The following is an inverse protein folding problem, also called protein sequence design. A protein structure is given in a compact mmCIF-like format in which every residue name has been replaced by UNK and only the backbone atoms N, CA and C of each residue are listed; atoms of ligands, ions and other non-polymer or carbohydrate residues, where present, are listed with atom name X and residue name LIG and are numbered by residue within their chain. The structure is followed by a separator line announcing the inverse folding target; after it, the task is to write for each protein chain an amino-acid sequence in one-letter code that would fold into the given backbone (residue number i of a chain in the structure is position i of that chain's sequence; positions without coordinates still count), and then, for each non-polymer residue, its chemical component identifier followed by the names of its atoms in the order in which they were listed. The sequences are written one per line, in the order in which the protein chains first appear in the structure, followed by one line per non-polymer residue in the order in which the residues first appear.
data_IF_349253857752
#
_entry.id   IF_349253857752
#
_cell.length_a   1.000
_cell.length_b   1.000
_cell.length_c   1.000
_cell.angle_alpha   90.00
_cell.angle_beta   90.00
_cell.angle_gamma   90.00
#
_symmetry.space_group_name_H-M   'P 1'
#
loop_
_entity.id
_entity.type
_entity.pdbx_description
1 polymer ?
#
# COMPACT_ATOMS: atom_id res chain seq x y z
N UNK A 1 17.97 -15.53 -28.38
CA UNK A 1 17.00 -14.19 -28.27
C UNK A 1 17.48 -13.88 -26.96
N UNK A 2 18.52 -12.32 -26.53
CA UNK A 2 18.71 -11.68 -25.10
C UNK A 2 17.43 -11.38 -24.53
N UNK A 3 16.82 -11.68 -23.23
CA UNK A 3 16.28 -10.98 -22.77
C UNK A 3 16.78 -9.68 -22.23
N UNK A 4 15.87 -8.65 -23.05
CA UNK A 4 16.50 -7.33 -22.48
C UNK A 4 16.22 -6.88 -21.34
N UNK A 5 16.70 -6.58 -20.41
CA UNK A 5 16.87 -6.71 -18.80
C UNK A 5 15.59 -5.58 -18.51
N UNK A 6 14.74 -5.83 -18.72
CA UNK A 6 13.84 -5.14 -18.53
C UNK A 6 14.29 -3.89 -16.93
N UNK A 7 14.49 -2.78 -17.22
CA UNK A 7 14.71 -1.53 -16.48
C UNK A 7 13.46 -1.60 -15.07
N UNK A 8 14.66 -2.16 -14.16
CA UNK A 8 12.86 -1.79 -12.85
C UNK A 8 12.28 -0.62 -13.31
N UNK A 9 10.85 -0.34 -13.05
CA UNK A 9 10.50 0.63 -12.44
C UNK A 9 10.67 2.13 -12.13
N UNK A 10 11.15 1.58 -10.69
CA UNK A 10 12.09 2.51 -9.86
C UNK A 10 13.35 3.29 -11.15
N UNK A 11 13.31 2.76 -11.58
CA UNK A 11 14.92 3.63 -12.39
C UNK A 11 14.61 3.90 -14.16
N UNK A 12 13.07 3.97 -14.30
CA UNK A 12 12.11 4.64 -15.67
C UNK A 12 11.77 6.07 -15.33
N UNK A 13 11.18 5.09 -14.33
CA UNK A 13 10.66 7.07 -13.30
C UNK A 13 11.47 7.86 -13.14
N UNK A 14 12.47 7.79 -12.34
CA UNK A 14 14.15 8.50 -12.23
C UNK A 14 14.29 9.26 -13.48
N UNK A 15 14.37 8.46 -14.43
CA UNK A 15 14.33 8.68 -15.87
C UNK A 15 14.33 9.93 -16.42
N UNK A 16 12.58 9.38 -16.33
CA UNK A 16 11.62 10.42 -16.97
C UNK A 16 11.75 11.57 -16.42
N UNK A 17 11.72 11.64 -15.11
CA UNK A 17 11.52 12.94 -14.29
C UNK A 17 13.14 13.84 -14.14
N UNK A 18 14.19 13.02 -14.59
CA UNK A 18 15.41 13.40 -14.55
C UNK A 18 15.88 14.33 -15.86
N UNK A 19 14.81 13.91 -17.10
CA UNK A 19 15.08 14.27 -18.36
C UNK A 19 13.97 15.37 -18.40
N UNK A 20 12.76 15.03 -17.76
CA UNK A 20 11.70 16.05 -17.91
C UNK A 20 12.35 17.65 -16.82
N UNK A 21 12.82 17.38 -15.82
CA UNK A 21 13.69 18.47 -15.14
C UNK A 21 14.71 18.71 -16.05
N UNK A 22 15.87 17.93 -16.55
CA UNK A 22 16.79 19.04 -17.50
C UNK A 22 16.07 19.56 -18.52
N UNK A 23 15.19 19.13 -19.06
CA UNK A 23 14.71 20.36 -20.08
C UNK A 23 13.70 21.60 -19.69
N UNK A 24 13.52 21.09 -18.53
CA UNK A 24 12.94 22.69 -18.52
C UNK A 24 13.85 23.35 -17.80
N UNK A 25 14.72 23.21 -16.90
CA UNK A 25 15.80 24.13 -16.46
C UNK A 25 16.91 24.48 -17.56
N UNK A 26 16.91 23.82 -19.06
CA UNK A 26 17.63 24.03 -20.04
C UNK A 26 17.04 25.45 -20.84
N UNK A 27 15.40 25.16 -21.13
CA UNK A 27 14.66 25.80 -21.42
C UNK A 27 14.92 27.65 -20.60
N UNK A 28 14.32 27.31 -19.11
CA UNK A 28 14.28 28.38 -18.24
C UNK A 28 15.64 29.10 -18.69
N UNK A 29 17.34 28.37 -18.59
CA UNK A 29 18.28 28.79 -18.59
C UNK A 29 18.40 29.91 -20.26
N UNK A 30 17.94 29.25 -21.07
CA UNK A 30 18.06 29.89 -22.43
C UNK A 30 17.08 31.15 -22.15
N UNK A 31 15.69 30.72 -21.95
CA UNK A 31 14.61 31.94 -21.84
C UNK A 31 15.63 33.51 -20.88
N UNK A 32 16.30 33.10 -19.46
CA UNK A 32 16.82 33.84 -18.44
C UNK A 32 17.78 34.33 -19.41
N UNK A 33 18.84 33.66 -20.63
CA UNK A 33 19.88 34.56 -20.75
C UNK A 33 19.65 35.40 -22.25
N UNK A 34 18.31 35.14 -22.86
CA UNK A 34 17.93 35.80 -23.57
C UNK A 34 17.49 37.25 -22.97
N UNK A 35 16.44 37.22 -21.81
CA UNK A 35 15.98 38.33 -21.28
C UNK A 35 17.05 39.21 -20.67
N UNK A 36 18.18 38.22 -20.11
CA UNK A 36 19.23 39.16 -19.43
C UNK A 36 19.97 40.23 -20.71
N UNK A 37 20.42 39.39 -21.77
CA UNK A 37 20.95 40.20 -23.02
C UNK A 37 19.74 41.40 -23.58
N UNK A 38 18.99 41.25 -23.55
CA UNK A 38 18.08 42.60 -23.98
C UNK A 38 17.93 43.39 -22.79
N UNK A 39 18.29 43.02 -21.79
CA UNK A 39 18.17 44.00 -20.72
C UNK A 39 19.22 44.90 -20.62
N UNK A 40 20.52 44.13 -20.80
CA UNK A 40 21.75 44.54 -20.96
C UNK A 40 21.86 45.93 -21.90
N UNK A 41 21.23 45.23 -23.67
CA UNK A 41 21.32 46.07 -24.33
C UNK A 41 20.50 47.85 -23.91
N UNK A 42 19.50 47.39 -23.36
CA UNK A 42 18.44 48.67 -23.08
C UNK A 42 18.92 49.38 -22.36
N UNK A 43 19.80 48.70 -20.69
CA UNK A 43 20.73 49.30 -20.26
C UNK A 43 21.54 50.65 -20.04
N UNK A 44 22.27 50.09 -21.58
CA UNK A 44 23.69 50.52 -22.33
C UNK A 44 23.30 51.64 -23.09
N UNK A 45 21.97 51.74 -24.23
CA UNK A 45 21.55 52.49 -24.99
C UNK A 45 20.73 53.86 -23.75
N UNK A 46 20.30 53.46 -22.65
CA UNK A 46 19.61 54.25 -21.99
C UNK A 46 20.66 55.42 -21.24
N UNK A 47 21.88 54.55 -21.05
CA UNK A 47 23.31 55.12 -20.26
C UNK A 47 23.51 56.07 -21.55
N UNK A 48 23.66 55.92 -22.49
CA UNK A 48 24.12 56.71 -24.16
C UNK A 48 23.04 57.98 -24.25
N UNK A 49 22.49 57.70 -23.51
CA UNK A 49 20.87 59.01 -24.52
C UNK A 49 21.66 60.55 -23.60
N UNK A 50 21.92 60.08 -22.42
CA UNK A 50 22.45 61.55 -21.51
C UNK A 50 23.75 62.47 -22.79
N UNK A 51 24.72 61.66 -22.55
CA UNK A 51 25.92 62.11 -23.39
C UNK A 51 25.35 62.60 -25.27
N UNK A 52 24.40 61.82 -25.72
CA UNK A 52 24.33 62.52 -27.17
C UNK A 52 23.45 63.91 -27.13
N UNK A 53 22.24 64.02 -25.64
CA UNK A 53 21.59 65.00 -25.84
C UNK A 53 22.75 66.67 -25.32
N UNK A 54 24.12 65.93 -24.19
CA UNK A 54 24.69 66.82 -23.98
C UNK A 54 25.66 67.28 -25.24
N UNK A 55 26.29 66.17 -26.21
CA UNK A 55 26.67 66.67 -27.24
C UNK A 55 26.05 67.90 -28.49
N UNK A 56 24.61 67.00 -28.47
CA UNK A 56 23.54 68.07 -28.92
C UNK A 56 23.32 69.77 -28.83
N UNK A 57 23.32 69.68 -27.71
CA UNK A 57 23.09 70.92 -27.14
C UNK A 57 24.32 71.90 -27.01
N UNK A 58 25.55 71.39 -26.60
CA UNK A 58 26.97 72.31 -26.68
C UNK A 58 27.14 72.30 -28.09
N UNK A 59 27.12 71.91 -29.42
CA UNK A 59 27.24 72.11 -30.55
C UNK A 59 25.71 72.94 -30.82
N UNK A 60 24.76 73.09 -30.95
CA UNK A 60 23.73 73.64 -31.45
C UNK A 60 23.38 75.27 -31.18
N UNK A 61 24.32 75.95 -29.98
CA UNK A 61 24.19 77.13 -29.87
C UNK A 61 24.38 78.07 -30.49
N UNK A 62 25.35 77.47 -31.88
CA UNK A 62 26.11 78.05 -32.93
C UNK A 62 26.16 77.57 -34.41
N UNK A 63 25.82 78.54 -35.42
CA UNK A 63 25.30 77.99 -36.26
C UNK A 63 27.27 77.56 -37.50
N UNK A 64 28.14 77.61 -36.57
CA UNK A 64 29.48 77.08 -37.57
C UNK A 64 29.97 75.64 -36.95
N UNK A 65 28.75 74.89 -36.29
CA UNK A 65 29.07 73.35 -36.16
C UNK A 65 29.48 72.40 -37.47
N UNK A 66 29.06 73.06 -38.77
CA UNK A 66 29.19 72.52 -39.78
C UNK A 66 31.00 72.30 -40.27
N UNK A 67 31.18 72.93 -39.91
CA UNK A 67 32.90 73.21 -40.14
C UNK A 67 33.43 72.37 -39.06
N UNK A 68 34.47 71.48 -39.40
CA UNK A 68 34.97 70.54 -38.90
C UNK A 68 36.02 70.83 -37.41
N UNK A 69 36.42 72.04 -37.49
CA UNK A 69 37.79 72.92 -36.56
C UNK A 69 36.69 73.53 -35.80
N UNK A 70 35.69 74.00 -36.12
CA UNK A 70 35.06 74.56 -34.93
C UNK A 70 34.09 73.60 -34.28
N UNK A 71 33.53 72.35 -34.32
CA UNK A 71 32.78 71.16 -34.24
C UNK A 71 33.82 70.64 -32.53
N UNK A 72 35.36 70.18 -33.33
CA UNK A 72 36.50 69.81 -32.45
C UNK A 72 37.03 71.05 -31.48
N UNK A 73 36.94 72.23 -31.67
CA UNK A 73 37.13 72.73 -30.34
C UNK A 73 36.10 73.26 -30.19
N UNK A 74 34.85 73.05 -30.01
CA UNK A 74 33.60 73.06 -29.04
C UNK A 74 33.41 71.63 -28.46
N UNK A 75 33.90 70.73 -28.89
CA UNK A 75 34.18 69.43 -28.24
C UNK A 75 35.16 68.98 -27.12
N UNK A 76 36.22 69.85 -27.48
CA UNK A 76 37.03 69.78 -26.45
C UNK A 76 36.82 70.26 -25.00
N UNK A 77 36.02 70.94 -24.87
CA UNK A 77 34.85 71.68 -23.75
C UNK A 77 34.32 70.39 -23.20
N UNK A 78 33.83 69.40 -24.05
CA UNK A 78 32.77 68.81 -23.53
C UNK A 78 33.51 67.39 -23.15
N UNK A 79 34.42 66.93 -24.00
CA UNK A 79 35.25 65.35 -23.81
C UNK A 79 35.32 65.12 -22.34
N UNK A 80 36.07 65.83 -21.81
CA UNK A 80 35.88 65.24 -19.90
C UNK A 80 35.01 65.38 -19.55
N UNK A 81 34.04 65.23 -19.90
CA UNK A 81 32.66 65.04 -18.87
C UNK A 81 32.06 63.73 -20.05
N UNK A 82 32.53 63.21 -20.67
CA UNK A 82 32.49 62.23 -21.49
C UNK A 82 33.09 60.83 -20.85
N UNK A 83 32.71 59.23 -20.81
CA UNK A 83 33.44 58.62 -20.48
C UNK A 83 34.31 58.03 -21.39
N UNK A 84 35.52 58.35 -20.81
CA UNK A 84 36.62 57.48 -21.58
C UNK A 84 36.48 56.32 -23.08
N UNK A 85 35.84 55.39 -22.65
CA UNK A 85 35.22 54.19 -23.24
C UNK A 85 34.19 54.44 -23.98
N UNK A 86 33.62 55.70 -24.45
CA UNK A 86 32.55 55.94 -24.98
C UNK A 86 33.02 57.18 -26.29
N UNK A 87 32.91 56.11 -27.41
CA UNK A 87 33.15 56.68 -28.55
C UNK A 87 31.58 57.90 -28.95
N UNK A 88 31.88 58.81 -29.71
CA UNK A 88 31.19 59.82 -30.03
C UNK A 88 31.38 60.56 -31.42
N UNK A 89 30.32 60.42 -32.18
CA UNK A 89 30.39 60.85 -33.60
C UNK A 89 29.10 61.68 -33.75
N UNK A 90 29.95 63.03 -34.31
CA UNK A 90 28.91 63.43 -34.90
C UNK A 90 28.60 63.69 -36.69
N UNK A 91 27.52 63.66 -37.06
CA UNK A 91 27.35 63.15 -38.67
C UNK A 91 26.04 64.58 -38.87
N UNK A 92 26.54 64.64 -40.58
CA UNK A 92 25.64 65.63 -41.23
C UNK A 92 24.12 64.81 -41.33
N UNK A 93 23.39 65.87 -41.47
CA UNK A 93 21.82 65.10 -41.89
C UNK A 93 22.23 64.34 -42.99
N UNK A 94 23.02 64.46 -43.76
CA UNK A 94 23.21 63.48 -44.98
C UNK A 94 24.53 62.15 -44.51
N UNK A 95 24.61 62.40 -43.39
CA UNK A 95 25.19 61.33 -42.56
C UNK A 95 26.66 61.17 -42.77
N UNK A 96 27.34 62.34 -43.34
CA UNK A 96 28.88 62.29 -43.24
C UNK A 96 29.54 62.46 -41.99
N UNK A 97 30.52 62.04 -41.82
CA UNK A 97 31.00 62.29 -40.14
C UNK A 97 31.81 63.60 -40.38
N UNK A 98 31.14 64.53 -38.73
CA UNK A 98 31.81 66.18 -38.66
C UNK A 98 32.93 65.85 -37.65
N UNK A 99 32.00 65.18 -36.50
CA UNK A 99 34.02 65.09 -35.56
C UNK A 99 33.73 63.48 -35.06
N UNK A 100 34.59 63.12 -34.88
CA UNK A 100 34.41 61.65 -33.90
C UNK A 100 36.00 61.18 -33.13
N UNK A 101 35.63 61.42 -31.57
CA UNK A 101 36.50 61.81 -30.71
C UNK A 101 37.46 60.69 -30.65
N UNK A 102 37.78 59.66 -31.00
CA UNK A 102 38.70 58.13 -31.31
C UNK A 102 39.45 58.55 -32.68
N UNK A 103 38.95 59.20 -33.79
CA UNK A 103 39.57 59.55 -35.09
C UNK A 103 39.71 60.72 -35.35
N UNK A 104 40.87 61.63 -34.65
CA UNK A 104 40.76 63.23 -34.03
C UNK A 104 41.86 63.74 -35.29
N UNK A 105 42.64 62.85 -35.93
CA UNK A 105 43.80 63.72 -37.44
C UNK A 105 43.49 63.03 -38.60
N UNK A 106 42.08 61.89 -38.87
CA UNK A 106 42.12 61.90 -40.46
C UNK A 106 40.73 62.34 -40.84
N UNK A 107 41.09 63.37 -42.00
CA UNK A 107 39.84 63.76 -43.36
C UNK A 107 39.42 62.95 -43.20
N UNK A 108 37.86 62.62 -42.11
CA UNK A 108 36.98 61.22 -42.32
C UNK A 108 36.21 61.95 -43.49
N UNK A 109 36.29 61.38 -44.42
CA UNK A 109 35.40 61.41 -45.87
C UNK A 109 34.26 60.75 -46.22
N UNK A 110 33.75 59.50 -44.33
CA UNK A 110 33.06 58.53 -44.69
C UNK A 110 31.69 58.72 -44.46
N UNK A 111 30.97 58.37 -45.54
CA UNK A 111 29.50 58.08 -45.03
C UNK A 111 28.76 57.14 -44.52
N UNK A 112 27.90 57.48 -43.45
CA UNK A 112 27.80 56.13 -42.94
C UNK A 112 25.89 55.78 -43.19
N UNK A 113 25.44 56.34 -44.42
CA UNK A 113 24.03 56.71 -44.42
C UNK A 113 23.52 55.55 -44.25
N UNK A 114 24.29 54.16 -44.83
CA UNK A 114 23.66 52.81 -44.97
C UNK A 114 23.61 51.57 -43.18
N UNK A 115 24.40 52.71 -42.11
CA UNK A 115 24.90 51.96 -41.16
C UNK A 115 22.99 51.83 -40.26
N UNK A 116 22.51 50.74 -39.51
CA UNK A 116 21.25 50.20 -39.19
C UNK A 116 20.78 50.96 -38.08
N UNK A 117 21.90 51.61 -37.48
CA UNK A 117 21.09 52.85 -36.66
C UNK A 117 21.02 53.74 -36.96
N UNK A 118 21.43 54.40 -37.36
CA UNK A 118 21.25 55.85 -38.73
C UNK A 118 19.84 55.74 -39.56
N UNK A 119 19.64 54.36 -39.46
CA UNK A 119 18.25 53.97 -40.95
C UNK A 119 17.25 54.02 -39.62
N UNK A 120 17.48 53.44 -38.58
CA UNK A 120 16.33 53.43 -38.05
C UNK A 120 15.90 54.88 -37.27
N UNK A 121 17.38 55.72 -36.55
CA UNK A 121 17.35 56.81 -36.24
C UNK A 121 16.50 58.06 -37.57
N UNK A 122 16.63 57.49 -38.42
CA UNK A 122 15.93 58.65 -39.71
C UNK A 122 14.61 58.41 -39.28
N UNK A 123 13.70 57.41 -38.97
CA UNK A 123 13.08 56.82 -39.03
C UNK A 123 11.84 56.73 -37.61
N UNK A 124 12.40 56.72 -36.78
CA UNK A 124 11.51 56.82 -35.39
C UNK A 124 12.58 57.58 -34.18
N UNK A 125 13.77 58.49 -34.98
CA UNK A 125 14.36 59.79 -34.13
C UNK A 125 15.19 59.08 -33.56
N UNK A 126 15.42 58.12 -33.18
CA UNK A 126 16.67 57.00 -32.37
C UNK A 126 16.78 55.89 -33.18
N UNK A 127 17.67 55.04 -33.03
CA UNK A 127 17.80 53.42 -33.37
C UNK A 127 19.76 53.39 -32.73
N UNK A 128 19.91 51.70 -32.40
CA UNK A 128 20.61 51.14 -31.56
C UNK A 128 20.94 49.81 -32.65
N UNK A 129 21.88 49.45 -32.97
CA UNK A 129 22.57 48.31 -33.44
C UNK A 129 23.84 48.15 -32.75
N UNK A 130 23.74 46.17 -32.50
CA UNK A 130 25.29 45.67 -31.63
C UNK A 130 25.51 45.08 -33.44
N UNK A 131 27.19 45.59 -33.43
CA UNK A 131 27.87 45.20 -34.62
C UNK A 131 29.37 45.30 -34.24
N UNK A 132 30.13 44.50 -35.04
CA UNK A 132 31.49 44.14 -35.20
C UNK A 132 32.23 45.57 -35.74
N UNK A 133 32.77 46.38 -35.01
CA UNK A 133 33.59 47.44 -35.51
C UNK A 133 35.15 46.80 -36.11
N UNK A 134 35.05 47.01 -37.25
CA UNK A 134 36.31 46.89 -38.29
C UNK A 134 37.16 47.88 -37.85
N UNK A 135 37.03 49.08 -37.14
CA UNK A 135 38.60 49.58 -37.21
C UNK A 135 38.67 49.41 -35.59
N UNK A 136 37.85 49.03 -34.98
CA UNK A 136 38.42 49.00 -33.76
C UNK A 136 38.19 47.36 -33.23
N UNK A 137 38.08 46.46 -34.00
CA UNK A 137 38.31 44.89 -33.69
C UNK A 137 37.58 44.34 -32.85
N UNK A 138 36.09 44.93 -32.42
CA UNK A 138 35.35 44.49 -31.23
C UNK A 138 33.59 44.64 -31.65
N UNK A 139 33.03 44.10 -30.88
CA UNK A 139 31.48 44.67 -31.14
C UNK A 139 31.43 45.65 -29.89
N UNK A 140 30.46 46.81 -30.89
CA UNK A 140 30.39 47.90 -29.86
C UNK A 140 28.13 48.22 -30.48
N UNK A 141 28.03 48.46 -29.27
CA UNK A 141 27.04 48.89 -28.90
C UNK A 141 26.63 50.00 -29.42
N UNK A 142 25.97 50.60 -30.84
CA UNK A 142 25.80 51.96 -31.01
C UNK A 142 24.58 52.29 -31.13
N UNK A 143 23.96 53.45 -30.85
CA UNK A 143 23.20 54.14 -30.31
C UNK A 143 23.02 55.38 -31.02
N UNK A 144 22.27 55.89 -31.81
CA UNK A 144 21.97 57.06 -32.99
C UNK A 144 21.07 57.66 -32.31
N UNK A 145 21.03 59.08 -32.31
CA UNK A 145 19.76 59.71 -32.03
C UNK A 145 19.65 60.89 -33.26
N UNK A 146 18.47 61.05 -33.82
CA UNK A 146 18.45 61.97 -34.97
C UNK A 146 18.09 63.46 -34.02
N UNK A 147 18.96 64.62 -34.38
CA UNK A 147 18.61 66.27 -34.27
C UNK A 147 17.97 66.68 -35.50
N UNK A 148 17.49 68.06 -35.38
CA UNK A 148 16.77 69.24 -35.99
C UNK A 148 18.07 69.49 -37.60
N UNK A 149 19.68 69.15 -36.97
CA UNK A 149 20.58 69.82 -37.86
C UNK A 149 21.39 68.62 -37.97
N UNK A 150 21.25 67.45 -37.37
CA UNK A 150 22.90 66.54 -37.05
C UNK A 150 22.16 65.38 -36.15
N UNK A 151 23.04 64.52 -36.69
CA UNK A 151 22.59 62.89 -36.03
C UNK A 151 23.95 62.95 -34.82
N UNK A 152 23.81 62.45 -33.49
CA UNK A 152 24.37 62.23 -32.65
C UNK A 152 24.69 60.61 -32.44
N UNK A 153 25.94 60.25 -32.84
CA UNK A 153 25.70 58.86 -32.23
C UNK A 153 27.11 58.29 -31.14
N UNK A 154 26.92 57.66 -30.05
CA UNK A 154 27.17 56.90 -29.34
C UNK A 154 27.98 55.49 -29.10
N UNK A 155 29.09 54.92 -29.33
CA UNK A 155 28.76 53.82 -29.08
C UNK A 155 29.75 53.51 -27.86
N UNK A 156 29.68 52.37 -27.53
CA UNK A 156 30.54 51.74 -26.44
C UNK A 156 30.79 49.97 -26.23
N UNK A 157 31.61 49.90 -26.00
CA UNK A 157 32.49 48.39 -26.41
C UNK A 157 31.47 47.71 -25.57
N UNK A 158 30.92 46.77 -26.42
CA UNK A 158 29.98 45.47 -25.83
C UNK A 158 31.06 44.26 -24.46
N UNK A 159 32.34 44.35 -25.02
CA UNK A 159 32.87 43.35 -23.97
C UNK A 159 33.37 44.41 -22.82
N UNK A 160 33.91 45.25 -23.01
CA UNK A 160 34.06 46.18 -22.03
C UNK A 160 33.13 46.21 -20.34
N UNK A 161 32.51 46.91 -21.08
CA UNK A 161 31.29 47.16 -20.73
C UNK A 161 30.16 46.76 -20.07
N UNK A 162 30.38 45.30 -20.46
CA UNK A 162 29.61 43.99 -20.42
C UNK A 162 30.22 43.33 -19.48
N UNK A 163 31.00 42.95 -19.70
CA UNK A 163 32.23 41.82 -18.80
C UNK A 163 32.06 42.34 -17.02
N UNK A 164 31.86 43.40 -16.36
CA UNK A 164 31.68 43.40 -14.91
C UNK A 164 29.87 43.15 -14.37
N UNK A 165 29.38 42.98 -15.26
CA UNK A 165 27.92 42.71 -15.28
C UNK A 165 27.55 41.15 -15.69
N UNK A 166 28.59 40.28 -15.99
CA UNK A 166 29.03 39.23 -16.78
C UNK A 166 29.06 38.44 -15.35
N UNK A 167 30.13 38.84 -14.13
CA UNK A 167 30.07 38.26 -13.32
C UNK A 167 29.28 38.18 -12.24
N UNK A 168 28.37 38.87 -12.56
CA UNK A 168 26.78 39.10 -11.85
C UNK A 168 25.97 37.92 -12.28
N UNK A 169 25.97 37.48 -13.62
CA UNK A 169 24.95 36.43 -14.43
C UNK A 169 25.56 35.29 -14.27
N UNK A 170 27.18 34.62 -13.60
CA UNK A 170 27.28 33.06 -12.94
C UNK A 170 27.14 33.51 -11.78
N UNK A 171 26.26 34.16 -10.84
CA UNK A 171 25.72 33.55 -9.15
C UNK A 171 24.51 32.99 -9.66
N UNK A 172 23.47 33.73 -10.70
CA UNK A 172 22.45 32.97 -10.93
C UNK A 172 22.41 31.94 -11.38
N UNK A 173 23.30 31.02 -12.23
CA UNK A 173 23.98 30.28 -12.73
C UNK A 173 24.38 28.82 -11.72
N UNK A 174 24.98 29.66 -11.08
CA UNK A 174 25.43 28.81 -9.31
C UNK A 174 24.26 28.30 -9.13
N UNK A 175 23.34 29.13 -8.96
CA UNK A 175 21.80 29.19 -7.91
C UNK A 175 21.24 27.93 -8.44
N UNK A 176 21.19 28.65 -9.50
CA UNK A 176 20.14 27.30 -10.77
C UNK A 176 20.88 25.92 -10.60
N UNK A 177 22.24 25.79 -10.43
CA UNK A 177 22.45 24.82 -10.56
C UNK A 177 22.25 23.59 -9.02
N UNK A 178 22.48 24.32 -8.12
CA UNK A 178 22.60 24.14 -6.98
C UNK A 178 21.19 23.51 -6.19
N UNK A 179 20.21 24.74 -7.29
CA UNK A 179 18.83 24.68 -7.19
C UNK A 179 18.17 23.29 -8.04
N UNK A 180 18.84 22.66 -9.22
CA UNK A 180 18.94 21.52 -10.06
C UNK A 180 19.44 20.30 -8.95
N UNK A 181 20.38 20.47 -8.77
CA UNK A 181 21.21 19.44 -7.73
C UNK A 181 20.41 19.03 -6.57
N UNK A 182 19.69 19.90 -5.91
CA UNK A 182 18.95 19.93 -5.03
C UNK A 182 17.87 18.76 -5.26
N UNK A 183 16.86 19.11 -6.22
CA UNK A 183 15.91 18.60 -6.55
C UNK A 183 15.65 17.14 -7.28
N UNK A 184 17.28 16.85 -7.28
CA UNK A 184 17.54 15.17 -8.14
C UNK A 184 17.76 15.16 -7.04
N UNK A 185 18.39 15.29 -5.72
CA UNK A 185 18.69 14.64 -4.46
C UNK A 185 17.26 14.50 -3.80
N UNK A 186 16.48 14.80 -3.90
CA UNK A 186 14.84 14.72 -3.12
C UNK A 186 14.45 13.99 -4.43
N UNK A 187 14.25 13.89 -5.14
CA UNK A 187 13.67 12.75 -6.48
C UNK A 187 14.71 10.91 -6.23
N UNK A 188 15.86 10.99 -5.79
CA UNK A 188 16.40 10.00 -5.55
C UNK A 188 15.84 9.48 -3.90
N UNK A 189 15.87 10.47 -2.83
CA UNK A 189 15.40 10.20 -1.73
C UNK A 189 14.05 9.73 -2.03
N UNK A 190 13.20 10.40 -2.55
CA UNK A 190 11.59 9.78 -2.68
C UNK A 190 11.26 8.68 -3.72
N UNK A 191 11.90 8.49 -4.47
CA UNK A 191 12.02 7.06 -5.49
C UNK A 191 12.73 5.83 -4.29
N UNK A 192 13.75 5.84 -3.45
CA UNK A 192 14.27 4.98 -2.73
C UNK A 192 12.65 4.94 -1.87
N UNK A 193 12.19 5.88 -0.64
CA UNK A 193 11.21 6.10 0.28
C UNK A 193 9.79 5.11 -0.31
N UNK A 194 9.50 4.89 -1.46
CA UNK A 194 8.89 4.43 -2.39
C UNK A 194 8.73 3.20 -2.72
N UNK A 195 10.25 2.62 -3.42
CA UNK A 195 10.59 1.25 -3.97
C UNK A 195 10.58 0.60 -2.65
N UNK A 196 10.92 1.03 -1.51
CA UNK A 196 11.72 -0.50 -0.69
C UNK A 196 10.15 -0.93 -0.07
N UNK A 197 8.92 -0.64 0.22
CA UNK A 197 7.68 -1.58 0.14
C UNK A 197 7.07 -2.31 -1.01
N UNK A 198 7.35 -1.75 -2.22
CA UNK A 198 7.03 -2.54 -3.32
C UNK A 198 8.05 -3.90 -3.24
N UNK A 199 9.27 -3.19 -3.08
CA UNK A 199 10.64 -4.29 -3.24
C UNK A 199 9.95 -5.59 -2.74
N UNK A 200 9.59 -5.52 -0.71
CA UNK A 200 9.26 -6.30 0.07
C UNK A 200 7.72 -7.40 -0.05
N UNK A 201 7.52 -6.16 -1.21
CA UNK A 201 5.88 -7.10 -1.71
C UNK A 201 6.22 -7.88 -2.61
N UNK A 202 7.50 -7.69 -3.32
CA UNK A 202 7.44 -8.51 -4.60
C UNK A 202 8.40 -9.50 -4.30
N UNK A 203 9.13 -9.71 -3.40
CA UNK A 203 9.73 -10.68 -2.29
C UNK A 203 9.00 -11.90 -1.60
N UNK A 204 7.80 -11.00 -0.74
CA UNK A 204 6.51 -11.93 -0.15
C UNK A 204 6.28 -12.37 -1.52
N UNK A 205 5.57 -11.93 -2.27
CA UNK A 205 4.81 -12.71 -3.99
C UNK A 205 5.79 -13.61 -4.49
N UNK A 206 7.25 -13.67 -5.01
CA UNK A 206 7.79 -14.69 -5.18
C UNK A 206 8.02 -16.07 -4.16
N UNK A 207 8.32 -15.54 -2.92
CA UNK A 207 8.40 -16.26 -1.50
C UNK A 207 7.01 -17.65 -2.18
N UNK A 208 6.17 -16.49 -1.80
CA UNK A 208 4.44 -17.33 -1.82
C UNK A 208 4.20 -18.47 -3.14
N UNK A 209 4.74 -17.80 -4.08
CA UNK A 209 4.65 -18.56 -5.54
C UNK A 209 5.70 -19.73 -5.25
N UNK A 210 6.74 -19.94 -4.75
CA UNK A 210 7.51 -20.44 -4.90
C UNK A 210 7.60 -21.25 -4.19
N UNK A 211 6.47 -21.52 -2.89
CA UNK A 211 5.73 -22.29 -2.17
C UNK A 211 6.96 -22.35 -0.60
N UNK A 212 7.97 -21.67 -0.91
CA UNK A 212 8.81 -21.52 0.47
C UNK A 212 8.28 -20.54 1.24
N UNK A 213 7.62 -21.00 2.17
CA UNK A 213 6.79 -20.11 2.77
C UNK A 213 7.16 -19.97 4.25
N UNK A 214 8.07 -19.12 4.27
CA UNK A 214 8.47 -18.61 5.77
C UNK A 214 8.70 -16.99 5.43
N UNK A 215 7.44 -16.46 5.86
CA UNK A 215 6.95 -15.26 5.75
C UNK A 215 7.28 -14.16 6.81
N UNK A 216 8.12 -14.91 8.01
CA UNK A 216 8.34 -13.82 9.42
C UNK A 216 9.39 -13.19 9.13
N UNK A 217 10.35 -12.81 8.03
CA UNK A 217 11.51 -12.19 8.13
C UNK A 217 11.44 -10.99 6.88
N UNK A 218 9.89 -11.06 6.80
CA UNK A 218 10.20 -9.77 5.57
C UNK A 218 9.81 -9.10 6.48
N UNK A 219 10.77 -7.39 6.40
CA UNK A 219 10.03 -6.13 6.85
C UNK A 219 9.80 -5.35 6.33
N UNK A 220 8.90 -4.56 6.80
CA UNK A 220 8.22 -3.45 5.74
C UNK A 220 8.50 -1.91 6.46
N UNK A 221 8.94 -0.80 5.63
CA UNK A 221 9.25 0.25 6.28
C UNK A 221 7.89 1.01 7.26
N UNK A 222 8.07 1.63 8.14
CA UNK A 222 7.19 2.72 8.44
C UNK A 222 6.47 3.36 8.18
N UNK A 223 5.75 3.42 7.06
CA UNK A 223 4.53 4.13 6.39
C UNK A 223 3.67 3.49 5.80
N UNK A 224 2.62 4.62 5.67
CA UNK A 224 1.54 4.07 4.86
C UNK A 224 1.43 2.59 4.25
N UNK A 225 2.33 2.66 3.31
CA UNK A 225 2.53 1.86 2.40
C UNK A 225 2.94 0.50 3.01
N UNK A 226 3.75 0.87 4.17
CA UNK A 226 4.65 -0.49 4.80
C UNK A 226 3.34 -1.00 5.53
N UNK A 227 2.64 -0.58 5.97
CA UNK A 227 0.97 -0.93 6.77
C UNK A 227 -0.02 -1.27 5.90
N UNK A 228 -0.11 -1.27 4.46
CA UNK A 228 -0.68 -1.65 3.50
C UNK A 228 0.27 -3.25 3.21
N UNK A 229 1.35 -2.94 3.58
CA UNK A 229 2.35 -4.13 2.90
C UNK A 229 2.07 -5.51 4.25
N UNK A 230 2.12 -5.01 5.02
CA UNK A 230 1.67 -6.04 6.17
C UNK A 230 0.23 -6.59 6.41
N UNK A 231 -0.30 -5.48 6.09
CA UNK A 231 -1.62 -6.33 6.16
C UNK A 231 -2.31 -6.72 5.33
N UNK A 232 -1.62 -6.96 3.90
CA UNK A 232 -1.22 -8.11 2.57
C UNK A 232 -0.84 -9.45 3.30
N UNK A 233 0.35 -8.90 4.20
CA UNK A 233 0.82 -10.48 4.58
C UNK A 233 0.05 -11.03 5.54
N UNK A 234 -0.43 -10.28 6.52
CA UNK A 234 -1.50 -10.90 7.42
C UNK A 234 -2.57 -11.56 6.60
N UNK A 235 -3.32 -10.81 6.08
CA UNK A 235 -4.55 -11.48 5.73
C UNK A 235 -4.28 -12.83 4.82
N UNK A 236 -2.93 -12.89 3.86
CA UNK A 236 -2.33 -14.19 3.52
C UNK A 236 -2.40 -14.98 4.39
N UNK A 237 -1.23 -15.05 5.83
CA UNK A 237 -1.51 -15.88 6.73
C UNK A 237 -2.50 -16.58 7.02
N UNK A 238 -3.40 -15.44 7.31
CA UNK A 238 -5.24 -16.24 7.84
C UNK A 238 -5.59 -17.03 7.01
N UNK A 239 -5.63 -16.85 5.77
CA UNK A 239 -6.03 -17.69 4.28
C UNK A 239 -5.40 -18.54 3.81
N UNK A 240 -3.49 -18.90 4.28
CA UNK A 240 -2.69 -19.95 4.42
C UNK A 240 -3.38 -21.21 5.40
N UNK A 241 -3.35 -20.55 6.56
CA UNK A 241 -3.66 -21.07 7.97
C UNK A 241 -5.20 -21.79 7.44
N UNK A 242 -6.59 -21.01 7.24
CA UNK A 242 -7.58 -21.68 6.84
C UNK A 242 -7.71 -22.88 5.25
N UNK A 243 -6.27 -22.30 4.87
CA UNK A 243 -6.46 -23.51 3.46
C UNK A 243 -5.65 -24.94 4.04
N UNK A 244 -5.01 -24.82 5.11
CA UNK A 244 -4.18 -25.42 6.02
C UNK A 244 -5.15 -26.74 6.27
N UNK A 245 -5.76 -25.62 7.13
CA UNK A 245 -6.91 -26.26 8.11
C UNK A 245 -8.11 -26.92 7.85
N UNK A 246 -8.40 -26.71 6.37
CA UNK A 246 -9.41 -27.18 5.70
C UNK A 246 -8.70 -28.20 4.57
N UNK A 247 -7.39 -28.62 4.10
CA UNK A 247 -6.54 -29.79 3.68
C UNK A 247 -7.21 -30.65 4.61
N UNK A 248 -6.73 -30.55 5.90
CA UNK A 248 -6.79 -31.27 7.44
C UNK A 248 -8.19 -31.74 7.92
N UNK A 249 -9.25 -30.78 7.81
CA UNK A 249 -10.65 -31.50 7.63
C UNK A 249 -11.00 -32.46 6.92
N UNK A 250 -10.37 -32.10 5.40
CA UNK A 250 -10.87 -33.08 4.36
C UNK A 250 -10.25 -34.28 4.73
N UNK A 251 -8.79 -34.63 4.48
CA UNK A 251 -7.90 -35.83 5.12
C UNK A 251 -8.42 -36.80 5.97
N UNK A 252 -9.28 -35.65 7.66
CA UNK A 252 -9.53 -36.58 8.48
C UNK A 252 -11.00 -36.93 8.36
N UNK A 253 -12.00 -36.46 7.31
CA UNK A 253 -12.57 -36.93 7.02
C UNK A 253 -13.04 -38.14 5.89
N UNK A 254 -12.03 -37.98 5.26
CA UNK A 254 -11.59 -39.22 4.23
C UNK A 254 -11.56 -40.73 5.24
N UNK A 255 -10.31 -40.17 5.68
CA UNK A 255 -9.92 -41.11 6.73
C UNK A 255 -11.03 -41.82 7.33
N UNK A 256 -12.26 -41.27 8.30
CA UNK A 256 -12.86 -41.35 8.98
C UNK A 256 -14.16 -42.28 8.49
N UNK A 257 -14.20 -41.66 7.67
CA UNK A 257 -15.73 -42.23 6.18
C UNK A 257 -14.79 -43.62 5.85
N UNK A 258 -13.89 -43.89 5.29
CA UNK A 258 -13.00 -45.11 4.30
C UNK A 258 -13.35 -46.30 5.50
N UNK A 259 -12.55 -46.43 6.80
CA UNK A 259 -12.53 -47.07 7.56
C UNK A 259 -13.94 -47.80 8.13
N UNK A 260 -15.39 -46.91 7.97
CA UNK A 260 -16.72 -48.00 8.46
C UNK A 260 -16.95 -49.01 6.77
N UNK A 261 -16.82 -47.69 5.63
CA UNK A 261 -17.01 -48.02 4.27
C UNK A 261 -16.62 -49.76 4.36
N UNK A 262 -14.81 -49.87 4.42
CA UNK A 262 -13.94 -50.87 4.59
C UNK A 262 -14.46 -52.12 5.34
N UNK A 263 -15.28 -51.68 6.77
CA UNK A 263 -15.53 -52.73 7.39
C UNK A 263 -16.82 -53.02 6.87
N UNK A 264 -18.09 -52.86 6.02
CA UNK A 264 -18.92 -52.83 5.66
C UNK A 264 -18.63 -53.84 4.27
N UNK A 265 -18.00 -53.34 3.84
CA UNK A 265 -17.79 -54.19 2.44
C UNK A 265 -16.74 -55.61 2.95
N UNK A 266 -15.82 -55.29 4.09
CA UNK A 266 -15.02 -56.60 4.39
C UNK A 266 -16.18 -58.10 5.01
N UNK A 267 -17.58 -57.41 6.06
CA UNK A 267 -18.38 -58.35 5.87
C UNK A 267 -19.04 -58.81 5.11
N UNK A 268 -19.37 -57.81 4.40
CA UNK A 268 -20.46 -58.29 3.29
C UNK A 268 -19.80 -59.12 2.04
N UNK A 269 -18.31 -59.01 1.76
CA UNK A 269 -17.50 -59.59 0.89
C UNK A 269 -17.60 -61.31 1.54
N UNK A 270 -17.23 -61.31 3.08
CA UNK A 270 -17.84 -62.45 3.46
C UNK A 270 -18.51 -63.27 3.82
N UNK A 271 -19.99 -62.53 3.69
CA UNK A 271 -21.14 -62.94 3.60
C UNK A 271 -21.39 -63.77 1.82
N UNK A 272 -20.95 -62.95 0.78
CA UNK A 272 -20.59 -63.36 -0.30
C UNK A 272 -20.18 -64.65 -0.95
N UNK A 273 -18.63 -64.99 -0.06
CA UNK A 273 -17.56 -65.60 -0.66
C UNK A 273 -17.98 -67.29 0.04
N UNK A 274 -18.57 -67.12 0.77
CA UNK A 274 -18.79 -68.31 1.67
C UNK A 274 -20.43 -69.13 1.43
N UNK A 275 -20.15 -70.37 1.20
CA UNK A 275 -21.16 -71.26 0.40
C UNK A 275 -21.99 -71.43 1.81
N UNK A 276 -21.28 -71.96 2.73
CA UNK A 276 -21.83 -72.06 4.01
C UNK A 276 -21.58 -71.57 5.25
N UNK A 277 -22.35 -70.18 5.54
CA UNK A 277 -22.17 -69.55 6.38
C UNK A 277 -23.64 -70.34 7.41
N UNK A 278 -22.99 -70.58 8.49
CA UNK A 278 -24.09 -70.55 9.78
C UNK A 278 -24.61 -69.32 9.90
N UNK A 279 -26.26 -69.46 10.29
CA UNK A 279 -27.13 -68.54 10.39
C UNK A 279 -26.83 -67.77 11.36
N UNK A 280 -25.85 -68.11 13.14
CA UNK A 280 -25.90 -67.17 13.77
C UNK A 280 -24.48 -66.48 13.08
N UNK A 281 -23.56 -67.32 12.67
CA UNK A 281 -22.27 -66.23 12.03
C UNK A 281 -22.74 -65.51 11.06
N UNK A 282 -23.96 -65.59 10.14
CA UNK A 282 -24.52 -64.46 8.95
C UNK A 282 -24.93 -63.63 9.98
N UNK A 283 -26.03 -63.74 10.56
CA UNK A 283 -26.47 -62.62 11.75
C UNK A 283 -25.37 -61.57 12.25
N UNK A 284 -24.46 -62.64 12.90
CA UNK A 284 -22.99 -61.61 13.40
C UNK A 284 -22.62 -60.28 12.37
N UNK A 285 -22.32 -61.32 11.11
CA UNK A 285 -21.96 -60.36 10.00
C UNK A 285 -22.62 -59.19 9.63
N UNK A 286 -24.13 -59.26 9.29
CA UNK A 286 -24.94 -58.62 8.99
C UNK A 286 -25.31 -57.71 10.17
N UNK A 287 -25.14 -57.85 11.47
CA UNK A 287 -25.18 -56.87 12.37
C UNK A 287 -23.87 -56.20 12.86
N UNK A 288 -22.58 -56.96 12.53
CA UNK A 288 -21.63 -55.57 12.53
C UNK A 288 -21.47 -54.59 11.13
N UNK A 289 -22.26 -55.23 9.76
CA UNK A 289 -21.95 -54.20 8.93
C UNK A 289 -23.26 -53.11 8.82
N UNK A 290 -24.54 -53.76 9.91
CA UNK A 290 -25.20 -52.75 10.17
C UNK A 290 -24.90 -51.50 10.90
N UNK A 291 -24.25 -51.81 12.13
CA UNK A 291 -24.08 -51.07 13.36
C UNK A 291 -22.49 -49.98 12.88
N UNK A 292 -21.71 -50.39 11.37
CA UNK A 292 -20.97 -49.55 10.58
C UNK A 292 -21.56 -48.52 9.68
N UNK A 293 -22.51 -49.42 9.39
CA UNK A 293 -23.22 -48.03 8.53
C UNK A 293 -23.97 -46.90 9.49
N UNK A 294 -24.48 -47.27 10.88
CA UNK A 294 -25.07 -46.53 11.61
C UNK A 294 -23.71 -45.32 12.25
N UNK A 295 -22.84 -45.64 12.49
CA UNK A 295 -21.30 -45.23 12.37
C UNK A 295 -21.28 -44.01 11.34
N UNK A 296 -21.22 -44.80 9.74
CA UNK A 296 -21.25 -43.68 8.41
C UNK A 296 -22.26 -42.80 9.11
N UNK A 297 -23.85 -42.92 9.35
CA UNK A 297 -24.49 -41.96 8.94
C UNK A 297 -24.22 -41.26 10.40
N UNK A 298 -23.86 -41.06 11.40
CA UNK A 298 -23.62 -40.45 12.36
C UNK A 298 -22.25 -39.25 11.95
N UNK A 299 -21.22 -39.77 11.59
CA UNK A 299 -20.46 -39.08 10.91
C UNK A 299 -20.59 -38.05 10.10
N UNK A 300 -21.21 -38.19 8.75
CA UNK A 300 -22.02 -37.91 7.92
C UNK A 300 -23.02 -36.33 8.72
N UNK A 301 -24.04 -36.76 9.38
CA UNK A 301 -24.98 -36.23 10.16
C UNK A 301 -23.85 -35.01 11.14
N UNK A 302 -22.61 -35.16 11.76
CA UNK A 302 -21.83 -34.35 12.75
C UNK A 302 -21.45 -33.70 11.66
N UNK A 303 -20.45 -33.94 10.17
CA UNK A 303 -20.26 -33.39 9.47
C UNK A 303 -20.84 -32.04 8.84
N UNK A 304 -22.02 -32.63 8.56
CA UNK A 304 -23.44 -31.62 8.30
C UNK A 304 -23.58 -30.84 9.08
N UNK A 305 -23.69 -30.75 10.52
CA UNK A 305 -23.96 -30.28 11.78
C UNK A 305 -22.30 -28.83 11.35
N UNK A 306 -21.36 -29.56 11.28
CA UNK A 306 -20.27 -28.34 11.71
C UNK A 306 -20.69 -27.50 10.44
N UNK A 307 -20.65 -28.11 9.25
CA UNK A 307 -20.47 -27.26 7.77
C UNK A 307 -21.50 -25.87 8.17
N UNK A 308 -22.94 -26.43 8.49
CA UNK A 308 -23.76 -26.03 8.55
C UNK A 308 -23.31 -24.61 9.56
N UNK A 309 -22.81 -24.71 10.70
CA UNK A 309 -22.42 -23.76 11.86
C UNK A 309 -21.36 -23.05 11.05
N UNK A 310 -20.45 -23.37 10.31
CA UNK A 310 -19.58 -22.42 9.99
C UNK A 310 -19.86 -21.40 8.72
N UNK A 311 -20.44 -22.50 7.89
CA UNK A 311 -21.18 -21.63 6.20
C UNK A 311 -21.95 -20.92 6.28
N UNK A 312 -23.65 -21.30 7.13
CA UNK A 312 -24.65 -20.91 7.05
C UNK A 312 -25.10 -20.38 8.53
N UNK A 313 -24.39 -19.73 9.63
CA UNK A 313 -24.73 -19.70 10.76
C UNK A 313 -26.38 -19.08 11.17
N UNK A 314 -26.45 -18.11 9.64
CA UNK A 314 -28.27 -17.43 9.54
C UNK A 314 -29.16 -18.18 9.91
N UNK A 315 -28.70 -19.26 9.26
CA UNK A 315 -29.62 -20.35 8.77
C UNK A 315 -30.37 -21.29 9.97
N UNK A 316 -29.92 -20.98 11.05
CA UNK A 316 -30.34 -21.35 12.91
C UNK A 316 -31.40 -20.76 12.87
N UNK A 317 -32.92 -21.03 12.92
CA UNK A 317 -33.85 -20.20 13.71
C UNK A 317 -33.49 -20.06 15.06
N UNK A 318 -33.78 -18.96 15.80
CA UNK A 318 -33.39 -18.41 16.62
C UNK A 318 -34.95 -18.38 17.89
N UNK A 319 -34.97 -19.02 18.51
CA UNK A 319 -36.12 -18.98 19.84
C UNK A 319 -36.34 -19.48 20.92
N UNK A 320 -37.24 -19.24 21.95
CA UNK A 320 -36.63 -19.40 23.17
C UNK A 320 -36.87 -20.66 23.70
N UNK A 321 -35.64 -21.26 24.06
CA UNK A 321 -35.51 -22.91 24.53
C UNK A 321 -35.40 -22.77 25.97
N UNK A 322 -36.72 -23.53 26.31
CA UNK A 322 -36.76 -24.32 28.26
C UNK A 322 -35.66 -25.73 27.85
N UNK A 323 -34.31 -25.29 28.68
CA UNK A 323 -33.20 -26.08 28.71
C UNK A 323 -33.82 -27.71 29.61
N UNK A 324 -34.61 -27.46 30.26
CA UNK A 324 -35.25 -28.29 31.25
C UNK A 324 -35.86 -29.33 30.27
N UNK A 325 -36.32 -29.09 29.60
CA UNK A 325 -37.64 -29.49 28.79
C UNK A 325 -36.85 -30.46 27.61
N UNK A 326 -35.85 -29.86 27.01
CA UNK A 326 -34.97 -30.53 25.98
C UNK A 326 -34.00 -31.17 26.47
N UNK A 327 -33.44 -30.89 28.12
CA UNK A 327 -32.95 -32.48 28.80
C UNK A 327 -33.86 -33.64 29.15
N UNK A 328 -35.56 -33.70 29.22
CA UNK A 328 -35.54 -34.45 28.89
C UNK A 328 -35.95 -35.40 27.93
N UNK A 329 -36.19 -34.50 27.02
CA UNK A 329 -36.61 -34.99 25.27
C UNK A 329 -35.05 -35.48 25.10
N UNK A 330 -33.73 -35.19 25.69
CA UNK A 330 -32.76 -36.17 25.24
C UNK A 330 -32.70 -37.11 26.35
N UNK A 331 -32.98 -36.87 27.08
CA UNK A 331 -33.37 -38.45 28.33
C UNK A 331 -34.11 -39.27 28.04
N UNK A 332 -35.33 -39.16 27.48
CA UNK A 332 -36.11 -39.92 26.60
C UNK A 332 -35.86 -40.93 25.38
N UNK A 333 -34.87 -39.98 24.51
CA UNK A 333 -34.24 -40.73 23.45
C UNK A 333 -33.42 -41.35 23.66
N UNK A 334 -32.76 -41.37 24.93
CA UNK A 334 -31.44 -41.96 24.91
C UNK A 334 -31.30 -42.96 26.55
N UNK A 335 -32.92 -43.15 26.45
CA UNK A 335 -33.72 -43.84 27.70
C UNK A 335 -33.09 -45.60 27.45
N UNK A 336 -32.55 -45.67 26.57
CA UNK A 336 -32.47 -47.33 26.42
C UNK A 336 -31.02 -47.49 26.46
N UNK A 337 -30.02 -46.62 26.09
CA UNK A 337 -29.04 -46.51 26.35
C UNK A 337 -28.28 -46.42 27.90
N UNK A 338 -29.31 -45.72 28.45
CA UNK A 338 -28.68 -45.36 29.57
C UNK A 338 -29.11 -46.00 30.93
N UNK A 339 -30.48 -46.97 30.84
CA UNK A 339 -30.54 -48.18 31.24
C UNK A 339 -29.80 -49.25 30.21
N UNK A 340 -29.07 -49.70 29.90
CA UNK A 340 -28.43 -50.62 29.29
C UNK A 340 -26.80 -51.18 30.32
N UNK A 341 -26.40 -49.52 30.47
CA UNK A 341 -24.94 -49.16 31.02
C UNK A 341 -25.48 -49.08 32.14
N UNK A 342 -27.02 -48.75 33.29
CA UNK A 342 -26.80 -48.57 34.68
C UNK A 342 -26.35 -47.20 34.72
N UNK A 343 -26.81 -46.60 33.96
CA UNK A 343 -26.32 -45.10 34.17
C UNK A 343 -27.23 -43.97 34.83
N UNK A 344 -27.43 -43.45 35.55
CA UNK A 344 -28.46 -42.56 36.36
C UNK A 344 -27.90 -40.83 36.20
N UNK A 345 -28.77 -40.42 34.77
CA UNK A 345 -28.77 -39.24 34.59
C UNK A 345 -29.95 -38.31 35.56
N UNK A 346 -29.75 -37.20 36.01
CA UNK A 346 -29.85 -36.48 37.41
C UNK A 346 -30.26 -34.98 36.31
N UNK A 347 -31.41 -34.60 36.07
CA UNK A 347 -31.04 -33.12 35.38
C UNK A 347 -32.00 -32.26 36.84
N UNK A 348 -31.51 -31.45 37.13
CA UNK A 348 -31.36 -30.19 38.38
C UNK A 348 -31.09 -28.83 37.54
N UNK A 349 -31.69 -29.04 36.60
CA UNK A 349 -31.65 -27.56 35.84
C UNK A 349 -33.25 -27.25 36.02
N UNK A 350 -33.19 -25.48 36.61
CA UNK A 350 -34.26 -24.71 36.95
C UNK A 350 -35.48 -24.40 35.61
N UNK A 351 -36.86 -24.80 35.51
CA UNK A 351 -37.60 -24.59 34.97
C UNK A 351 -37.80 -23.61 34.32
N UNK A 352 -37.50 -22.34 35.03
CA UNK A 352 -37.72 -21.00 34.54
C UNK A 352 -36.67 -20.76 33.74
N UNK A 353 -35.68 -21.31 33.69
CA UNK A 353 -34.61 -20.86 32.58
C UNK A 353 -35.00 -21.07 31.25
N UNK A 354 -35.28 -20.19 30.44
CA UNK A 354 -34.98 -19.62 28.94
C UNK A 354 -34.37 -19.15 28.32
N UNK A 355 -33.36 -19.52 27.36
CA UNK A 355 -32.20 -19.10 26.86
C UNK A 355 -33.00 -18.82 25.04
N UNK A 356 -32.22 -17.56 24.86
CA UNK A 356 -32.81 -17.71 23.60
C UNK A 356 -31.48 -18.27 21.97
N UNK A 357 -32.14 -19.02 21.46
CA UNK A 357 -31.15 -19.88 20.90
C UNK A 357 -31.69 -20.97 19.48
N UNK A 358 -30.97 -21.46 19.35
CA UNK A 358 -31.64 -22.55 18.45
C UNK A 358 -31.67 -24.20 19.00
N UNK A 359 -32.97 -24.51 18.78
CA UNK A 359 -33.49 -25.57 19.77
C UNK A 359 -32.43 -26.56 19.24
N UNK A 360 -32.16 -26.59 18.05
CA UNK A 360 -31.31 -27.91 17.03
C UNK A 360 -30.12 -28.10 17.74
N UNK A 361 -29.54 -26.64 17.96
CA UNK A 361 -27.96 -26.58 18.56
C UNK A 361 -27.53 -26.95 20.09
N UNK A 362 -29.35 -26.04 20.68
CA UNK A 362 -28.92 -26.51 22.41
C UNK A 362 -29.61 -28.16 22.42
N UNK A 363 -30.02 -28.82 21.46
CA UNK A 363 -30.37 -30.24 22.17
C UNK A 363 -29.05 -30.77 21.50
N UNK A 364 -28.67 -30.38 20.15
CA UNK A 364 -26.98 -31.46 20.03
C UNK A 364 -26.43 -31.05 20.77
N UNK A 365 -25.69 -29.95 21.35
CA UNK A 365 -24.97 -29.58 22.74
C UNK A 365 -25.09 -30.82 23.31
N UNK A 366 -26.15 -30.71 24.48
CA UNK A 366 -26.40 -31.51 25.54
C UNK A 366 -25.99 -32.86 25.15
N UNK A 367 -27.11 -33.07 24.11
CA UNK A 367 -26.61 -34.80 23.68
C UNK A 367 -25.55 -35.39 23.08
N UNK A 368 -24.49 -34.16 22.68
CA UNK A 368 -23.11 -35.03 22.51
C UNK A 368 -22.27 -34.95 23.66
N UNK A 369 -22.57 -34.16 24.79
CA UNK A 369 -22.04 -34.21 26.20
C UNK A 369 -22.49 -35.67 26.95
N UNK A 370 -23.89 -35.85 26.63
CA UNK A 370 -24.29 -37.10 27.28
C UNK A 370 -24.23 -38.38 26.65
N UNK A 371 -24.30 -38.53 25.16
CA UNK A 371 -23.49 -39.86 24.35
C UNK A 371 -22.20 -39.98 24.77
N UNK A 372 -21.05 -38.46 24.59
CA UNK A 372 -19.98 -39.05 25.01
C UNK A 372 -19.39 -39.62 26.65
N UNK A 373 -20.17 -39.17 27.78
CA UNK A 373 -20.38 -39.82 28.62
C UNK A 373 -20.77 -41.39 29.02
N UNK A 374 -21.84 -41.51 28.12
CA UNK A 374 -22.18 -42.96 27.91
C UNK A 374 -21.34 -43.72 27.15
N UNK A 375 -20.50 -43.56 26.20
CA UNK A 375 -19.35 -43.81 25.89
C UNK A 375 -18.15 -43.95 26.10
N UNK A 376 -17.87 -43.08 26.83
CA UNK A 376 -16.11 -43.14 27.12
C UNK A 376 -15.97 -43.47 29.17
N UNK A 377 -17.56 -42.81 29.81
CA UNK A 377 -17.60 -42.39 31.18
C UNK A 377 -17.23 -44.19 32.16
N UNK A 378 -18.20 -45.11 31.40
CA UNK A 378 -17.86 -46.42 32.08
C UNK A 378 -19.16 -47.04 32.30
N UNK A 379 -19.42 -48.08 32.81
CA UNK A 379 -20.88 -48.49 33.60
C UNK A 379 -20.93 -48.07 34.85
N UNK A 380 -22.52 -47.44 35.38
CA UNK A 380 -22.98 -47.44 36.34
C UNK A 380 -22.46 -46.06 36.44
N UNK A 381 -22.48 -45.41 35.96
CA UNK A 381 -21.88 -43.68 36.30
C UNK A 381 -23.18 -42.34 36.87
N UNK A 382 -22.94 -41.88 37.40
CA UNK A 382 -23.67 -40.56 37.15
C UNK A 382 -23.41 -39.60 35.93
N UNK A 383 -24.52 -39.33 35.53
CA UNK A 383 -24.30 -37.92 34.47
C UNK A 383 -25.44 -36.62 35.28
N UNK A 384 -25.00 -35.60 35.43
CA UNK A 384 -25.64 -34.50 35.99
C UNK A 384 -25.44 -33.43 35.17
N UNK A 385 -26.56 -32.90 34.79
CA UNK A 385 -26.81 -31.16 34.66
C UNK A 385 -27.60 -30.36 35.58
N UNK A 386 -26.90 -29.09 35.86
CA UNK A 386 -27.22 -28.47 37.04
C UNK A 386 -27.05 -27.20 36.70
N UNK A 387 -28.17 -26.28 36.97
CA UNK A 387 -28.06 -24.67 36.58
C UNK A 387 -27.69 -24.02 37.84
N UNK A 388 -26.60 -22.94 37.61
CA UNK A 388 -25.83 -22.64 38.44
C UNK A 388 -26.08 -20.89 38.99
N UNK A 389 -27.74 -20.44 38.29
CA UNK A 389 -27.85 -19.21 38.27
C UNK A 389 -28.01 -18.60 36.64
N UNK A 390 -28.40 -17.22 36.68
CA UNK A 390 -28.40 -16.20 35.78
C UNK A 390 -27.83 -15.02 36.15
N UNK A 391 -27.11 -14.52 35.19
CA UNK A 391 -26.86 -13.04 35.32
C UNK A 391 -28.05 -12.26 33.92
N UNK A 392 -27.48 -10.78 33.94
CA UNK A 392 -28.24 -9.86 33.18
C UNK A 392 -28.24 -10.39 31.66
N UNK A 393 -26.85 -11.34 31.19
CA UNK A 393 -26.50 -11.17 29.78
C UNK A 393 -26.68 -13.12 29.80
N UNK A 394 -26.09 -13.85 30.86
CA UNK A 394 -25.69 -15.38 30.79
C UNK A 394 -26.98 -16.42 31.26
N UNK A 395 -27.28 -17.21 31.15
CA UNK A 395 -27.45 -18.47 32.08
C UNK A 395 -26.27 -19.49 31.84
N UNK A 396 -26.35 -19.81 33.18
CA UNK A 396 -25.01 -20.90 33.65
C UNK A 396 -25.31 -22.47 33.73
N UNK A 397 -24.49 -23.26 33.36
CA UNK A 397 -24.89 -24.66 33.69
C UNK A 397 -23.52 -25.30 34.43
N UNK A 398 -23.52 -26.09 34.95
CA UNK A 398 -22.43 -26.97 34.71
C UNK A 398 -23.14 -28.58 34.63
N UNK A 399 -22.81 -29.20 33.25
CA UNK A 399 -22.87 -30.63 32.94
C UNK A 399 -21.13 -31.42 34.00
N UNK A 400 -21.37 -32.60 34.37
CA UNK A 400 -20.40 -33.68 34.77
C UNK A 400 -21.06 -34.83 34.94
N UNK A 401 -19.97 -35.43 34.58
CA UNK A 401 -20.12 -36.72 34.88
C UNK A 401 -19.07 -37.35 35.99
N UNK A 402 -19.60 -39.43 36.59
CA UNK A 402 -18.93 -39.89 37.38
C UNK A 402 -17.91 -40.67 36.64
N UNK A 403 -17.19 -40.38 35.49
CA UNK A 403 -16.08 -41.75 34.83
C UNK A 403 -15.12 -41.51 34.79
N UNK A 404 -14.18 -41.34 34.06
CA UNK A 404 -12.78 -41.86 34.30
C UNK A 404 -11.52 -40.46 34.36
N UNK A 405 -12.82 -39.42 33.59
CA UNK A 405 -12.15 -38.23 33.03
C UNK A 405 -10.94 -38.53 32.37
N UNK A 406 -10.19 -37.62 31.47
CA UNK A 406 -8.88 -37.61 30.84
C UNK A 406 -7.58 -36.86 31.82
N UNK A 407 -6.52 -36.96 30.73
CA UNK A 407 -5.11 -36.75 32.10
C UNK A 407 -5.24 -35.17 31.41
N UNK A 408 -4.79 -34.15 32.00
CA UNK A 408 -4.76 -32.73 32.05
C UNK A 408 -4.12 -32.37 30.91
N UNK A 409 -3.23 -33.23 29.88
CA UNK A 409 -2.79 -32.58 29.11
C UNK A 409 -3.44 -32.81 27.77
N UNK A 410 -4.70 -33.77 27.68
CA UNK A 410 -5.72 -33.41 26.97
C UNK A 410 -6.72 -32.70 26.72
N UNK A 411 -7.23 -31.80 27.87
CA UNK A 411 -8.20 -31.19 28.40
C UNK A 411 -8.34 -29.92 27.23
N UNK A 412 -7.56 -29.49 26.96
CA UNK A 412 -7.20 -28.38 26.12
C UNK A 412 -7.64 -28.54 24.53
N UNK A 413 -7.20 -29.89 24.23
CA UNK A 413 -7.73 -30.58 22.96
C UNK A 413 -8.54 -31.23 22.75
N UNK A 414 -9.38 -32.03 23.92
CA UNK A 414 -10.70 -32.41 23.63
C UNK A 414 -12.05 -31.76 22.62
N UNK A 415 -11.67 -30.89 22.55
CA UNK A 415 -12.81 -29.71 21.77
C UNK A 415 -12.19 -29.69 20.02
N UNK A 416 -10.66 -30.16 19.75
CA UNK A 416 -10.17 -30.17 18.09
C UNK A 416 -11.15 -31.16 17.77
N UNK A 417 -11.38 -31.12 16.72
CA UNK A 417 -11.98 -31.91 15.65
C UNK A 417 -11.26 -33.24 15.42
N UNK A 418 -12.00 -34.53 15.29
CA UNK A 418 -11.30 -36.04 15.31
C UNK A 418 -10.32 -35.91 16.14
N UNK A 419 -9.96 -35.16 17.44
CA UNK A 419 -8.62 -35.38 18.51
C UNK A 419 -9.26 -36.22 19.31
N UNK A 420 -8.54 -37.72 19.74
CA UNK A 420 -9.23 -38.63 20.77
C UNK A 420 -8.15 -38.95 21.26
N UNK A 421 -8.33 -39.26 22.56
CA UNK A 421 -7.06 -39.55 23.61
C UNK A 421 -6.67 -40.92 23.54
N UNK A 422 -7.26 -41.61 23.33
CA UNK A 422 -6.97 -43.33 23.06
C UNK A 422 -7.41 -43.93 21.38
N UNK A 423 -6.35 -43.73 20.66
CA UNK A 423 -6.60 -44.02 18.84
C UNK A 423 -6.87 -45.43 18.83
N UNK A 424 -6.73 -46.59 19.56
CA UNK A 424 -6.65 -47.69 19.26
C UNK A 424 -7.89 -48.63 20.23
N UNK A 425 -8.17 -48.34 21.59
CA UNK A 425 -9.42 -48.73 22.69
C UNK A 425 -10.95 -48.15 21.65
N UNK A 426 -10.56 -46.96 21.18
CA UNK A 426 -11.89 -45.83 20.69
C UNK A 426 -12.64 -46.40 19.31
N UNK A 427 -11.31 -47.33 18.69
CA UNK A 427 -12.44 -48.17 17.44
C UNK A 427 -13.05 -48.77 17.58
N UNK A 428 -13.45 -49.72 19.07
CA UNK A 428 -14.08 -50.22 19.15
C UNK A 428 -15.56 -49.78 19.98
N UNK A 429 -15.61 -48.85 20.50
CA UNK A 429 -16.37 -47.93 21.21
C UNK A 429 -17.55 -47.16 20.01
N UNK A 430 -16.76 -46.79 18.88
CA UNK A 430 -17.64 -46.19 17.46
C UNK A 430 -17.53 -44.76 18.00
N UNK A 431 -16.78 -43.75 18.39
CA UNK A 431 -17.15 -42.19 18.63
C UNK A 431 -16.30 -41.52 17.06
N UNK A 432 -16.28 -40.76 16.44
CA UNK A 432 -15.81 -39.63 15.26
C UNK A 432 -15.31 -39.01 15.94
N UNK A 433 -14.92 -38.54 17.34
CA UNK A 433 -14.12 -37.64 17.56
C UNK A 433 -14.45 -35.75 17.21
N UNK A 434 -16.01 -36.06 16.53
CA UNK A 434 -16.68 -34.58 16.25
C UNK A 434 -17.68 -34.02 17.25
N UNK A 435 -17.93 -34.88 18.36
CA UNK A 435 -19.28 -34.36 19.13
C UNK A 435 -18.65 -33.20 20.16
N UNK A 436 -17.07 -33.09 20.82
CA UNK A 436 -17.04 -32.16 21.38
C UNK A 436 -16.31 -30.83 21.19
N UNK A 437 -15.99 -31.28 19.41
CA UNK A 437 -15.86 -30.03 18.93
C UNK A 437 -17.40 -29.62 18.12
N UNK A 438 -18.28 -30.16 18.09
CA UNK A 438 -19.95 -29.68 17.81
C UNK A 438 -20.39 -28.65 19.05
N UNK A 439 -19.95 -29.22 20.43
CA UNK A 439 -20.69 -28.63 21.38
C UNK A 439 -19.69 -26.91 21.49
N UNK A 440 -18.55 -27.26 21.39
CA UNK A 440 -17.79 -25.82 21.18
C UNK A 440 -18.14 -24.52 20.45
N UNK A 441 -18.43 -25.34 18.90
CA UNK A 441 -18.84 -24.38 18.16
C UNK A 441 -20.63 -23.79 18.31
N UNK A 442 -21.49 -25.04 18.47
CA UNK A 442 -22.77 -24.77 18.79
C UNK A 442 -22.86 -23.40 20.27
N UNK A 443 -21.54 -23.44 21.12
CA UNK A 443 -22.16 -22.43 22.10
C UNK A 443 -21.44 -21.27 21.65
N UNK A 444 -20.23 -21.39 21.02
CA UNK A 444 -19.50 -20.38 19.95
C UNK A 444 -20.29 -19.43 19.37
N UNK A 445 -21.40 -20.41 18.64
CA UNK A 445 -22.62 -19.50 17.64
C UNK A 445 -23.52 -18.71 18.43
N UNK A 446 -23.85 -19.10 19.89
CA UNK A 446 -24.95 -18.75 20.61
C UNK A 446 -24.68 -17.48 21.82
N UNK A 447 -23.12 -17.26 21.28
CA UNK A 447 -22.40 -15.73 21.88
C UNK A 447 -21.56 -16.47 23.72
N UNK A 448 -22.34 -17.92 23.86
CA UNK A 448 -21.64 -18.72 24.75
C UNK A 448 -20.47 -18.69 24.79
N UNK A 449 -19.90 -19.37 26.16
CA UNK A 449 -18.52 -20.41 26.38
C UNK A 449 -18.94 -21.54 27.23
N UNK A 450 -17.91 -22.49 26.73
CA UNK A 450 -17.71 -23.26 27.34
C UNK A 450 -16.23 -23.62 28.05
N UNK A 451 -16.06 -24.22 29.68
CA UNK A 451 -14.95 -24.75 30.17
C UNK A 451 -14.73 -26.18 30.39
N UNK A 452 -13.88 -27.06 30.36
CA UNK A 452 -13.88 -28.47 30.45
C UNK A 452 -12.34 -28.41 31.88
N UNK A 453 -12.82 -29.44 32.99
CA UNK A 453 -12.08 -29.54 33.48
C UNK A 453 -12.43 -31.10 34.21
N UNK A 454 -11.30 -31.72 34.69
CA UNK A 454 -11.57 -33.03 35.42
C UNK A 454 -12.11 -32.90 36.96
N UNK A 455 -13.11 -33.40 37.61
CA UNK A 455 -13.87 -33.93 38.39
C UNK A 455 -13.06 -34.28 39.89
N UNK A 456 -12.75 -33.65 40.68
CA UNK A 456 -12.68 -34.35 42.29
C UNK A 456 -13.31 -35.49 42.19
N UNK A 457 -12.61 -36.76 42.16
CA UNK A 457 -13.30 -37.96 42.37
C UNK A 457 -13.68 -38.91 41.00
N UNK A 458 -13.07 -38.23 40.04
CA UNK A 458 -13.50 -38.98 38.78
C UNK A 458 -14.37 -38.55 37.93
N UNK A 459 -14.50 -38.27 36.61
CA UNK A 459 -15.43 -37.50 36.03
C UNK A 459 -14.94 -36.20 35.20
N UNK A 460 -15.02 -35.96 34.32
CA UNK A 460 -15.29 -34.35 33.25
C UNK A 460 -16.55 -33.75 33.81
N UNK A 461 -16.11 -32.58 34.07
CA UNK A 461 -17.12 -31.22 34.25
C UNK A 461 -16.98 -30.27 33.00
N UNK A 462 -17.88 -29.84 32.59
CA UNK A 462 -17.98 -28.75 32.11
C UNK A 462 -18.82 -27.59 32.66
N UNK A 463 -18.19 -26.45 32.27
CA UNK A 463 -19.02 -25.12 32.94
C UNK A 463 -19.23 -24.83 31.82
N UNK A 464 -20.44 -24.33 31.28
CA UNK A 464 -21.37 -23.23 30.40
C UNK A 464 -22.12 -22.37 30.57
N UNK A 465 -21.66 -21.36 30.23
CA UNK A 465 -23.06 -20.27 29.59
C UNK A 465 -23.14 -19.79 28.42
N UNK A 466 -24.56 -19.77 28.26
CA UNK A 466 -25.28 -19.73 27.43
C UNK A 466 -25.60 -18.27 27.28
N UNK A 467 -26.03 -17.45 26.44
CA UNK A 467 -26.55 -16.19 26.12
C UNK A 467 -28.47 -15.99 26.09
N UNK A 468 -28.27 -15.38 27.31
CA UNK A 468 -30.07 -14.95 27.25
C UNK A 468 -30.65 -14.64 25.88
N UNK A 469 -29.96 -13.51 25.65
CA UNK A 469 -30.12 -13.01 24.25
C UNK A 469 -29.38 -13.14 22.94
N UNK A 470 -29.59 -13.60 21.97
CA UNK A 470 -28.70 -13.76 21.12
C UNK A 470 -28.55 -12.76 20.04
#
# INVERSE_FOLDING_TARGET
MERIKKVSYKYQVLIYFSLLLTAVTLGFSYLFMQREREFKMERLTYTMIPYTDLVYNNLSRDSSYLNPDSAAHRMSSILPLIPEQMRITVLTPDAWVIFDNLQLNESIKENHLNRPELIEAKKEGYGSELRYSNTLKAEYLYYAKRYPKLYVRAALDYNSSVLPVIVSSNRYMVVILILFLSVVLVLIFITKKISRPVSALREFIDIVKNGRGDFNNISFPNNELGEVGEEIVKTFRQLDETKKYKQELTHNVAHELKTPVTGIRGYLETLLQQENIDKDQSRFFLERAYAQTLRLSSIINDISILNKIEESPDKFDIEPVNIRQCLLEIESDLAFKLEEKKIVFSNKVDENIIVKGSSFLIYSLFKNLIDNSIEHGGEKIEICTESKGCDSKFAYFSYYDTGKGVSEEHLDRIFERFYRVEKSRSRKSGGSGLGLSIVKNAIKLQKGSVTVSNRPGGGLKFEIALALEV
#
